data_IF_228827549173
#
_entry.id   IF_228827549173
#
_cell.length_a   1.000
_cell.length_b   1.000
_cell.length_c   1.000
_cell.angle_alpha   90.00
_cell.angle_beta   90.00
_cell.angle_gamma   90.00
#
_symmetry.space_group_name_H-M   'P 1'
#
loop_
_entity.id
_entity.type
_entity.pdbx_description
1 polymer ?
#
# COMPACT_ATOMS: atom_id res chain seq x y z
N UNK A 1 -19.53 -10.59 -4.72
CA UNK A 1 -19.53 -12.19 -4.89
C UNK A 1 -18.37 -12.66 -5.46
N UNK A 2 -17.51 -13.81 -5.57
CA UNK A 2 -16.34 -14.51 -6.07
C UNK A 2 -16.49 -14.14 -7.21
N UNK A 3 -15.83 -13.69 -8.12
CA UNK A 3 -15.46 -13.82 -9.95
C UNK A 3 -14.79 -14.45 -10.44
N UNK A 4 -14.84 -15.10 -11.87
CA UNK A 4 -13.64 -16.00 -12.09
C UNK A 4 -12.46 -15.00 -13.03
N UNK A 5 -11.70 -14.70 -12.81
CA UNK A 5 -10.75 -13.65 -14.16
C UNK A 5 -10.29 -14.53 -14.66
N UNK A 6 -10.50 -15.97 -14.94
CA UNK A 6 -10.32 -16.92 -15.51
C UNK A 6 -10.74 -17.13 -17.17
N UNK A 7 -12.06 -16.27 -17.51
CA UNK A 7 -12.87 -16.15 -18.16
C UNK A 7 -13.12 -14.82 -18.96
N UNK A 8 -14.05 -14.74 -19.72
CA UNK A 8 -14.35 -13.48 -20.64
C UNK A 8 -13.26 -12.39 -20.99
N UNK A 9 -13.56 -10.72 -21.20
CA UNK A 9 -12.66 -10.21 -22.30
C UNK A 9 -11.95 -9.48 -20.81
N UNK A 10 -10.29 -9.91 -21.16
CA UNK A 10 -9.14 -8.86 -20.09
C UNK A 10 -9.38 -7.82 -20.37
N UNK A 11 -8.91 -7.06 -20.51
CA UNK A 11 -9.16 -5.07 -20.68
C UNK A 11 -10.28 -4.90 -19.73
N UNK A 12 -11.57 -4.88 -20.28
CA UNK A 12 -13.10 -4.73 -19.82
C UNK A 12 -12.76 -5.13 -18.17
N UNK A 13 -12.42 -6.35 -17.75
CA UNK A 13 -12.54 -7.21 -16.58
C UNK A 13 -11.30 -6.77 -15.59
N UNK A 14 -10.41 -6.14 -16.14
CA UNK A 14 -9.23 -5.68 -15.22
C UNK A 14 -9.56 -4.45 -15.17
N UNK A 15 -9.95 -3.16 -16.32
CA UNK A 15 -10.61 -1.99 -15.96
C UNK A 15 -11.99 -1.69 -14.50
N UNK A 16 -12.65 -2.93 -14.42
CA UNK A 16 -13.94 -3.37 -13.95
C UNK A 16 -13.38 -4.18 -12.27
N UNK A 17 -12.34 -4.08 -12.31
CA UNK A 17 -11.73 -4.85 -11.14
C UNK A 17 -10.95 -3.79 -10.46
N UNK A 18 -10.01 -3.31 -11.13
CA UNK A 18 -9.00 -1.94 -11.02
C UNK A 18 -9.69 -0.98 -10.07
N UNK A 19 -10.93 -0.04 -10.66
CA UNK A 19 -11.51 0.74 -10.99
C UNK A 19 -11.95 1.10 -9.19
N UNK A 20 -12.66 0.18 -8.34
CA UNK A 20 -12.78 0.09 -7.07
C UNK A 20 -11.48 -0.41 -6.23
N UNK A 21 -10.62 -0.07 -6.19
CA UNK A 21 -9.07 -0.63 -5.70
C UNK A 21 -8.79 0.66 -5.25
N UNK A 22 -8.58 1.44 -6.88
CA UNK A 22 -8.28 2.84 -7.14
C UNK A 22 -9.29 3.69 -6.18
N UNK A 23 -10.45 3.82 -6.03
CA UNK A 23 -11.33 4.33 -5.45
C UNK A 23 -11.27 4.58 -4.00
N UNK A 24 -11.25 2.75 -3.28
CA UNK A 24 -10.84 2.38 -2.09
C UNK A 24 -9.38 3.38 -1.39
N UNK A 25 -8.50 3.55 -2.13
CA UNK A 25 -6.84 4.20 -1.91
C UNK A 25 -7.39 5.61 -2.09
N UNK A 26 -7.81 6.05 -3.35
CA UNK A 26 -8.26 7.25 -3.04
C UNK A 26 -8.51 7.89 -1.47
N UNK A 27 -10.20 7.20 -1.60
CA UNK A 27 -10.95 7.13 -0.42
C UNK A 27 -10.18 7.28 1.16
N UNK A 28 -9.23 6.16 1.10
CA UNK A 28 -8.68 6.10 2.50
C UNK A 28 -7.69 7.13 2.65
N UNK A 29 -6.93 7.72 1.36
CA UNK A 29 -6.05 8.81 1.67
C UNK A 29 -6.43 9.81 2.13
N UNK A 30 -8.16 10.06 1.63
CA UNK A 30 -8.80 11.36 1.97
C UNK A 30 -9.51 11.43 3.48
N UNK A 31 -9.99 10.30 4.11
CA UNK A 31 -10.16 10.27 5.25
C UNK A 31 -8.76 10.05 6.12
N UNK A 32 -7.93 9.77 6.04
CA UNK A 32 -6.77 9.88 6.82
C UNK A 32 -6.50 11.49 6.69
N UNK A 33 -6.28 12.08 6.13
CA UNK A 33 -6.28 13.51 6.10
C UNK A 33 -7.58 14.35 6.93
N UNK A 34 -8.97 14.19 6.45
CA UNK A 34 -9.84 14.41 7.26
C UNK A 34 -9.72 14.08 9.14
N UNK A 35 -8.95 12.94 9.50
CA UNK A 35 -8.73 12.52 10.62
C UNK A 35 -7.52 13.67 11.75
N UNK A 36 -6.64 13.69 10.60
CA UNK A 36 -5.60 14.35 11.04
C UNK A 36 -5.99 16.25 11.17
N UNK A 37 -7.12 16.87 10.50
CA UNK A 37 -7.82 17.57 10.56
C UNK A 37 -8.83 17.75 11.32
N UNK A 38 -9.67 16.90 11.93
CA UNK A 38 -10.38 16.47 13.15
C UNK A 38 -9.39 17.04 14.55
N UNK A 39 -8.33 15.89 14.47
CA UNK A 39 -7.13 16.16 15.70
C UNK A 39 -6.74 17.67 15.68
N UNK A 40 -6.42 18.37 14.79
CA UNK A 40 -5.22 19.44 14.97
C UNK A 40 -6.45 20.46 15.45
N UNK A 41 -8.15 20.92 14.57
CA UNK A 41 -8.65 21.66 15.07
C UNK A 41 -9.46 21.95 16.61
N UNK A 42 -9.78 20.68 16.73
CA UNK A 42 -10.71 20.24 17.91
C UNK A 42 -9.83 19.60 18.76
N UNK A 43 -8.67 18.89 18.75
CA UNK A 43 -7.60 18.79 20.22
C UNK A 43 -6.22 19.73 20.05
N UNK A 44 -5.81 19.93 19.34
CA UNK A 44 -4.35 20.76 19.29
C UNK A 44 -3.42 20.48 19.16
N UNK A 45 -2.69 21.03 18.69
CA UNK A 45 -0.67 20.97 18.41
C UNK A 45 -0.24 19.93 18.87
N UNK A 46 -0.28 19.53 20.41
CA UNK A 46 0.19 18.37 21.10
C UNK A 46 -0.34 16.89 20.80
N UNK A 47 -1.49 17.18 20.09
CA UNK A 47 -2.04 16.16 19.97
C UNK A 47 -2.37 15.39 18.28
N UNK A 48 -1.66 16.58 17.44
CA UNK A 48 -1.83 16.26 16.51
C UNK A 48 -0.18 15.91 16.30
N UNK A 49 0.75 16.61 16.84
CA UNK A 49 2.78 16.16 16.91
C UNK A 49 2.60 14.55 17.68
N UNK A 50 1.43 14.13 18.46
CA UNK A 50 1.54 12.85 19.21
C UNK A 50 0.84 11.82 17.96
N UNK A 51 0.20 12.62 17.33
CA UNK A 51 -0.79 11.77 15.84
C UNK A 51 0.82 11.47 14.62
N UNK A 52 1.39 12.30 14.75
CA UNK A 52 2.36 12.39 13.59
C UNK A 52 3.31 12.03 13.88
N UNK A 53 3.84 11.68 15.19
CA UNK A 53 5.26 10.92 15.62
C UNK A 53 4.67 9.38 15.70
N UNK A 54 3.45 9.04 16.19
CA UNK A 54 2.86 7.63 16.14
C UNK A 54 2.67 7.13 14.57
N UNK A 55 2.53 7.84 13.87
CA UNK A 55 2.18 7.01 12.15
C UNK A 55 3.00 6.41 11.69
N UNK A 56 4.38 6.92 11.55
CA UNK A 56 5.43 6.15 11.20
C UNK A 56 5.83 5.09 11.16
N UNK A 57 5.37 4.78 12.68
CA UNK A 57 5.84 4.05 13.94
C UNK A 57 4.69 2.79 13.38
N UNK A 58 3.61 2.93 13.49
CA UNK A 58 1.96 2.33 13.09
C UNK A 58 2.15 1.67 11.75
N UNK A 59 2.39 2.33 10.98
CA UNK A 59 2.62 2.32 9.23
C UNK A 59 3.80 1.36 9.35
N UNK A 60 4.84 1.35 9.65
CA UNK A 60 5.95 0.40 9.55
C UNK A 60 5.35 -1.24 10.12
N UNK A 61 4.53 -1.09 11.48
CA UNK A 61 3.98 -2.47 11.82
C UNK A 61 2.89 -3.00 11.15
N UNK A 62 2.43 -2.21 10.53
CA UNK A 62 0.81 -2.75 9.50
C UNK A 62 1.90 -3.13 8.09
N UNK A 63 2.82 -2.89 7.81
CA UNK A 63 3.50 -2.80 6.53
C UNK A 63 3.66 -4.47 6.63
N UNK A 64 4.49 -5.58 7.73
CA UNK A 64 4.58 -6.81 7.67
C UNK A 64 3.06 -7.39 7.73
N UNK A 65 2.09 -6.69 8.45
CA UNK A 65 0.84 -7.48 8.10
C UNK A 65 0.03 -7.70 6.78
N UNK A 66 0.53 -6.35 6.06
CA UNK A 66 -0.56 -6.19 4.65
C UNK A 66 0.62 -7.02 3.69
N UNK A 67 2.05 -7.28 4.18
CA UNK A 67 2.89 -7.96 3.23
C UNK A 67 2.62 -9.46 3.31
N UNK A 68 2.33 -9.92 4.83
CA UNK A 68 1.53 -11.19 4.96
C UNK A 68 0.48 -11.61 4.23
N UNK A 69 -0.77 -10.85 4.12
CA UNK A 69 -1.67 -11.08 3.80
C UNK A 69 -1.58 -10.50 1.80
N UNK A 70 -0.97 -10.19 1.58
CA UNK A 70 -0.70 -9.75 0.23
C UNK A 70 0.10 -10.70 -0.48
N UNK A 71 0.79 -12.04 0.44
CA UNK A 71 2.11 -12.88 -0.18
C UNK A 71 0.72 -14.40 -0.29
N UNK A 72 -0.38 -13.95 0.69
CA UNK A 72 -1.26 -15.16 0.75
C UNK A 72 -2.12 -14.89 0.01
N UNK A 73 -3.03 -13.76 -0.74
CA UNK A 73 -3.53 -13.64 -1.25
C UNK A 73 -2.99 -14.09 -2.76
N UNK A 74 -2.33 -13.91 -3.06
CA UNK A 74 -1.57 -14.78 -4.88
C UNK A 74 -1.50 -16.32 -4.30
N UNK A 75 -1.06 -16.48 -3.37
CA UNK A 75 -1.69 -18.19 -3.32
C UNK A 75 -3.11 -18.52 -3.34
N UNK A 76 -3.83 -17.53 -2.49
CA UNK A 76 -5.38 -17.88 -2.88
C UNK A 76 -5.59 -17.78 -4.28
N UNK A 77 -5.32 -16.72 -4.61
CA UNK A 77 -5.94 -16.68 -5.69
C UNK A 77 -5.32 -18.08 -7.42
N UNK A 78 -4.14 -18.20 -6.67
CA UNK A 78 -3.72 -19.72 -7.31
C UNK A 78 -4.24 -20.38 -7.54
N UNK A 79 -4.52 -20.97 -6.41
CA UNK A 79 -5.31 -21.93 -5.63
C UNK A 79 -7.11 -22.04 -6.39
N UNK A 80 -7.68 -20.84 -5.95
CA UNK A 80 -9.04 -20.44 -7.04
C UNK A 80 -9.06 -20.53 -8.34
N UNK A 81 -8.42 -19.74 -8.68
CA UNK A 81 -8.27 -20.54 -10.42
C UNK A 81 -7.99 -21.66 -11.06
N UNK A 82 -6.87 -22.47 -10.11
CA UNK A 82 -6.72 -23.78 -10.40
C UNK A 82 -7.99 -24.55 -10.12
N UNK A 83 -8.69 -23.90 -9.11
CA UNK A 83 -10.36 -25.08 -8.68
C UNK A 83 -9.95 -26.19 -7.76
N UNK A 84 -8.54 -25.57 -6.92
CA UNK A 84 -8.05 -26.12 -5.92
C UNK A 84 -9.09 -26.03 -4.57
N UNK A 85 -10.17 -26.07 -4.22
CA UNK A 85 -10.79 -25.76 -3.20
C UNK A 85 -10.27 -25.89 -2.22
N UNK A 86 -10.50 -27.18 -1.68
CA UNK A 86 -9.64 -27.86 -0.39
C UNK A 86 -8.24 -27.02 0.18
N UNK A 87 -7.22 -27.28 -0.77
CA UNK A 87 -6.22 -26.59 -0.77
C UNK A 87 -6.75 -24.76 -0.78
N UNK A 88 -7.54 -24.11 -0.53
CA UNK A 88 -7.88 -22.56 -0.94
C UNK A 88 -8.24 -22.44 0.26
N UNK A 89 -9.23 -23.38 1.49
CA UNK A 89 -9.79 -23.43 2.11
C UNK A 89 -9.13 -23.86 3.66
N UNK A 90 -7.53 -24.69 3.20
CA UNK A 90 -6.51 -24.36 3.88
C UNK A 90 -5.68 -23.53 4.42
N UNK A 91 -5.71 -22.70 2.88
CA UNK A 91 -4.81 -21.77 2.77
C UNK A 91 -5.25 -20.55 3.24
N UNK A 92 -6.78 -20.47 3.35
CA UNK A 92 -7.41 -19.35 4.31
C UNK A 92 -7.74 -19.90 5.74
N UNK A 93 -7.80 -20.67 5.77
CA UNK A 93 -7.62 -21.16 7.51
C UNK A 93 -6.13 -20.83 8.09
N UNK A 94 -5.32 -21.08 7.26
CA UNK A 94 -4.11 -21.62 7.81
C UNK A 94 -3.81 -19.81 7.93
N UNK A 95 -3.92 -18.95 7.21
CA UNK A 95 -3.57 -17.48 6.65
C UNK A 95 -4.06 -17.00 8.15
N UNK A 96 -5.66 -17.08 8.07
CA UNK A 96 -6.02 -16.54 9.32
C UNK A 96 -5.45 -16.59 10.72
N UNK A 97 -5.23 -17.89 11.06
CA UNK A 97 -4.91 -18.73 12.24
C UNK A 97 -3.27 -17.78 12.59
N UNK A 98 -2.54 -18.19 11.79
CA UNK A 98 -1.19 -17.57 11.57
C UNK A 98 -0.83 -15.80 11.87
N UNK A 99 -2.08 -15.15 11.48
CA UNK A 99 -2.07 -14.05 11.00
C UNK A 99 -2.73 -13.18 12.67
N UNK A 100 -3.53 -13.88 12.91
CA UNK A 100 -4.09 -13.59 14.61
C UNK A 100 -2.93 -13.48 15.57
N UNK A 101 -2.37 -14.73 15.38
CA UNK A 101 -1.14 -15.14 16.70
C UNK A 101 -0.39 -14.29 16.34
N UNK A 102 -0.22 -13.84 14.90
CA UNK A 102 1.45 -12.80 14.63
C UNK A 102 0.40 -11.25 14.84
N UNK A 103 -0.51 -11.11 14.49
CA UNK A 103 -1.02 -9.57 15.26
C UNK A 103 -1.17 -9.53 16.93
N UNK A 104 -1.19 -10.57 17.30
CA UNK A 104 -1.31 -10.32 18.98
C UNK A 104 -0.06 -10.60 19.52
N UNK A 105 0.82 -11.04 18.54
CA UNK A 105 2.40 -11.05 18.99
C UNK A 105 2.86 -9.93 19.50
N UNK A 106 2.76 -9.15 17.51
CA UNK A 106 2.87 -7.87 17.87
C UNK A 106 2.19 -6.79 18.35
N UNK A 107 1.34 -6.94 18.76
CA UNK A 107 0.44 -6.12 19.89
C UNK A 107 1.06 -5.64 21.15
N UNK A 108 1.15 -7.30 21.66
CA UNK A 108 2.19 -7.35 23.01
C UNK A 108 3.43 -6.85 23.50
N UNK A 109 4.19 -7.37 22.25
CA UNK A 109 5.12 -6.42 21.61
C UNK A 109 5.46 -5.08 21.54
N UNK A 110 4.68 -4.36 21.01
CA UNK A 110 4.39 -3.02 20.71
C UNK A 110 3.94 -2.39 21.85
N UNK A 111 2.88 -2.79 22.78
CA UNK A 111 2.85 -2.33 24.18
C UNK A 111 3.60 -2.46 25.18
N UNK A 112 4.86 -3.60 25.10
CA UNK A 112 5.68 -3.72 26.06
C UNK A 112 6.53 -2.59 25.97
N UNK A 113 7.03 -2.57 24.72
CA UNK A 113 7.90 -1.90 23.81
C UNK A 113 7.60 -0.17 23.73
N UNK A 114 6.65 -0.07 23.80
CA UNK A 114 6.13 1.72 23.17
C UNK A 114 7.06 2.47 23.48
N UNK A 115 7.01 2.55 25.19
CA UNK A 115 7.75 3.71 25.61
C UNK A 115 9.43 3.62 25.33
N UNK A 116 10.35 2.49 25.46
CA UNK A 116 11.55 2.39 24.98
C UNK A 116 11.27 2.93 23.15
N UNK A 117 10.37 2.74 22.29
CA UNK A 117 10.27 3.02 20.76
C UNK A 117 10.50 4.70 21.15
N UNK A 118 9.08 5.28 22.14
CA UNK A 118 9.29 6.47 21.52
C UNK A 118 10.38 7.55 22.34
N UNK A 119 11.15 6.62 23.29
CA UNK A 119 12.19 7.05 23.63
C UNK A 119 13.14 7.41 23.19
N UNK A 120 13.62 6.28 21.68
CA UNK A 120 14.54 5.82 20.51
C UNK A 120 14.52 6.86 19.87
N UNK A 121 13.22 7.61 18.94
CA UNK A 121 12.56 8.44 18.12
C UNK A 121 12.80 9.77 18.97
N UNK A 122 13.10 9.73 20.31
CA UNK A 122 13.36 11.39 21.26
C UNK A 122 12.32 12.65 21.75
N UNK A 123 11.22 11.63 21.23
CA UNK A 123 9.95 12.40 21.93
C UNK A 123 10.14 13.12 23.01
N UNK A 124 9.41 13.98 22.93
CA UNK A 124 9.45 15.14 24.03
C UNK A 124 8.94 14.51 25.33
N UNK A 125 9.15 15.17 26.70
CA UNK A 125 9.14 14.76 27.81
C UNK A 125 7.33 15.40 27.85
N UNK A 126 7.27 16.47 27.78
CA UNK A 126 6.00 16.77 27.60
C UNK A 126 4.64 16.59 26.71
N UNK A 127 4.44 15.33 25.63
CA UNK A 127 3.51 14.68 24.87
C UNK A 127 4.52 13.64 25.16
N UNK A 128 5.23 13.26 26.28
CA UNK A 128 5.42 11.53 26.34
C UNK A 128 4.22 10.66 26.39
N UNK A 129 4.00 11.03 27.76
CA UNK A 129 2.69 10.23 28.34
C UNK A 129 1.28 10.32 27.15
N UNK A 130 0.64 11.29 26.43
CA UNK A 130 -0.29 11.07 25.46
C UNK A 130 0.20 10.45 24.54
N UNK A 131 1.46 10.33 23.98
CA UNK A 131 1.77 9.24 22.51
C UNK A 131 2.15 8.23 23.16
N UNK A 132 2.46 8.13 24.25
CA UNK A 132 2.40 6.42 24.86
C UNK A 132 0.64 5.90 25.04
N UNK A 133 0.09 6.64 25.44
CA UNK A 133 -1.50 6.19 25.33
C UNK A 133 -2.04 6.41 23.95
N UNK A 134 -1.54 6.84 23.27
CA UNK A 134 -2.65 6.80 21.96
C UNK A 134 -1.52 5.78 21.09
N UNK A 135 -0.70 5.86 20.94
CA UNK A 135 0.01 4.64 20.49
C UNK A 135 -0.46 3.37 21.01
N UNK A 136 -0.39 2.86 22.69
CA UNK A 136 -0.95 1.31 23.04
C UNK A 136 -2.38 1.21 22.58
N UNK A 137 -3.19 2.33 22.34
CA UNK A 137 -4.45 2.13 21.97
C UNK A 137 -4.76 2.04 20.81
N UNK A 138 -4.25 2.21 19.69
CA UNK A 138 -4.16 1.94 18.08
C UNK A 138 -3.04 0.52 18.19
N UNK A 139 -2.27 -0.02 19.09
CA UNK A 139 -1.78 -0.93 19.15
C UNK A 139 -2.85 -2.32 19.40
N UNK A 140 -3.64 -2.05 20.30
CA UNK A 140 -4.59 -2.65 20.78
C UNK A 140 -5.61 -3.02 19.27
N UNK A 141 -5.59 -1.91 18.55
CA UNK A 141 -6.64 -2.28 17.33
C UNK A 141 -5.43 -3.04 16.07
N UNK A 142 -4.46 -3.87 16.27
CA UNK A 142 -3.68 -4.45 15.53
C UNK A 142 -4.49 -5.85 14.80
N UNK A 143 -5.41 -6.31 15.44
CA UNK A 143 -5.61 -7.16 15.26
C UNK A 143 -7.30 -7.09 14.51
N UNK A 144 -7.60 -6.06 14.43
CA UNK A 144 -8.98 -5.96 13.73
C UNK A 144 -8.48 -5.21 12.21
N UNK A 145 -7.34 -5.02 12.50
CA UNK A 145 -6.70 -3.81 11.19
C UNK A 145 -6.01 -5.26 10.33
N UNK A 146 -5.27 -6.51 10.99
CA UNK A 146 -4.53 -7.62 10.51
C UNK A 146 -6.21 -8.22 9.87
N UNK A 147 -7.78 -8.38 10.57
CA UNK A 147 -8.74 -8.79 9.95
C UNK A 147 -9.32 -8.37 8.91
N UNK A 148 -9.42 -6.79 8.89
CA UNK A 148 -9.95 -6.47 8.11
C UNK A 148 -9.26 -6.78 6.77
N UNK A 149 -7.22 -6.32 6.68
CA UNK A 149 -6.57 -6.50 5.26
C UNK A 149 -6.91 -8.11 5.01
N UNK A 150 -6.98 -8.86 6.11
CA UNK A 150 -7.02 -10.37 5.62
C UNK A 150 -8.30 -10.68 4.72
N UNK A 151 -9.53 -10.25 4.92
CA UNK A 151 -10.50 -10.18 4.26
C UNK A 151 -10.39 -9.63 3.13
N UNK A 152 -10.14 -8.34 2.93
CA UNK A 152 -9.61 -7.62 1.45
C UNK A 152 -9.35 -8.57 0.96
N UNK A 153 -7.96 -8.89 1.21
CA UNK A 153 -6.82 -9.41 0.58
C UNK A 153 -7.27 -10.82 -0.26
N UNK A 154 -8.82 -11.14 0.87
CA UNK A 154 -9.34 -12.77 0.20
C UNK A 154 -10.37 -12.27 -0.86
N UNK A 155 -10.99 -10.89 -0.19
CA UNK A 155 -11.64 -11.07 -1.48
C UNK A 155 -11.42 -10.84 -2.81
N UNK A 156 -10.53 -9.61 -2.61
CA UNK A 156 -9.40 -9.56 -4.00
C UNK A 156 -9.16 -11.09 -4.99
N UNK A 157 -8.32 -11.59 -3.73
CA UNK A 157 -7.98 -13.15 -4.65
C UNK A 157 -8.80 -13.96 -5.05
N UNK A 158 -10.44 -13.48 -4.72
CA UNK A 158 -11.58 -14.67 -5.19
C UNK A 158 -12.13 -13.74 -6.26
N UNK A 159 -11.58 -12.87 -6.46
CA UNK A 159 -11.73 -11.59 -7.93
C UNK A 159 -13.05 -10.49 -7.57
N UNK A 160 -13.42 -10.12 -5.89
CA UNK A 160 -14.29 -9.00 -5.57
C UNK A 160 -13.48 -8.26 -5.30
N UNK A 161 -13.30 -7.23 -6.01
CA UNK A 161 -12.36 -6.01 -5.38
C UNK A 161 -13.49 -4.89 -4.96
N UNK A 162 -14.89 -4.67 -5.08
CA UNK A 162 -15.57 -3.88 -4.77
C UNK A 162 -16.31 -3.78 -3.44
N UNK A 163 -16.23 -5.10 -2.62
CA UNK A 163 -16.78 -5.52 -1.46
C UNK A 163 -16.15 -4.37 -0.67
N UNK A 164 -14.62 -5.08 -0.57
CA UNK A 164 -13.63 -4.40 0.23
C UNK A 164 -13.70 -2.95 0.43
N UNK A 165 -14.59 -1.78 -0.83
CA UNK A 165 -14.61 -0.63 -1.11
C UNK A 165 -15.73 -0.42 -0.16
N UNK A 166 -16.87 -0.99 -0.48
CA UNK A 166 -17.68 -1.20 0.42
C UNK A 166 -17.43 -1.05 1.90
N UNK A 167 -16.45 -1.61 2.65
CA UNK A 167 -16.54 -1.94 3.99
C UNK A 167 -15.16 -0.58 4.58
N UNK A 168 -14.52 -0.55 3.58
CA UNK A 168 -13.76 0.68 3.74
C UNK A 168 -14.36 1.82 3.88
N UNK A 169 -15.42 2.29 3.26
CA UNK A 169 -16.43 3.13 2.96
C UNK A 169 -17.01 3.80 4.33
N UNK A 170 -17.54 2.18 4.93
CA UNK A 170 -18.54 2.10 6.30
C UNK A 170 -17.28 2.25 7.17
N UNK A 171 -16.25 1.48 7.50
CA UNK A 171 -15.51 2.38 8.29
C UNK A 171 -14.94 3.58 8.48
N UNK A 172 -14.78 4.60 7.52
CA UNK A 172 -14.33 5.76 7.13
C UNK A 172 -15.53 6.34 7.52
N UNK A 173 -16.56 6.37 7.38
CA UNK A 173 -17.73 7.11 7.61
C UNK A 173 -18.07 6.76 9.33
N UNK A 174 -17.66 5.61 9.94
CA UNK A 174 -17.82 5.12 11.43
C UNK A 174 -16.62 5.77 12.61
N UNK A 175 -15.55 5.86 11.55
CA UNK A 175 -14.48 6.58 12.29
C UNK A 175 -14.96 8.24 12.50
N UNK A 176 -14.96 8.83 11.42
CA UNK A 176 -14.73 10.32 11.39
C UNK A 176 -16.55 10.68 12.50
N UNK A 177 -17.79 9.86 12.35
CA UNK A 177 -18.76 9.64 13.33
C UNK A 177 -18.38 9.87 15.02
N UNK A 178 -17.28 8.49 15.06
CA UNK A 178 -16.59 8.38 16.20
C UNK A 178 -15.91 9.52 17.02
N UNK A 179 -14.44 10.04 15.23
CA UNK A 179 -13.73 11.28 16.13
C UNK A 179 -14.89 12.21 16.57
N UNK A 180 -15.71 12.45 15.93
CA UNK A 180 -16.36 13.98 16.20
C UNK A 180 -17.17 13.55 18.00
N UNK A 181 -17.85 12.07 17.98
CA UNK A 181 -18.22 11.83 19.61
C UNK A 181 -16.90 12.14 20.59
N UNK A 182 -16.38 11.23 19.60
CA UNK A 182 -15.17 10.92 21.01
C UNK A 182 -14.41 12.45 21.62
N UNK A 183 -14.42 13.14 20.49
CA UNK A 183 -13.07 14.07 20.89
C UNK A 183 -14.48 15.90 21.06
N UNK A 184 -15.10 15.56 20.17
CA UNK A 184 -16.06 16.86 20.80
C UNK A 184 -17.44 17.00 21.44
N UNK A 185 -17.72 15.76 21.95
CA UNK A 185 -18.85 15.02 22.80
C UNK A 185 -18.30 14.92 24.07
N UNK A 186 -17.43 13.80 24.09
CA UNK A 186 -17.22 13.52 25.66
C UNK A 186 -15.48 13.75 25.87
N UNK A 187 -15.18 14.72 25.04
CA UNK A 187 -13.72 15.34 25.14
C UNK A 187 -12.83 14.78 25.46
N UNK A 188 -12.39 13.14 24.74
CA UNK A 188 -11.36 12.44 25.15
C UNK A 188 -9.76 12.60 24.79
N UNK A 189 -9.61 14.21 23.58
CA UNK A 189 -8.80 14.39 23.12
C UNK A 189 -7.94 13.26 22.22
N UNK A 190 -7.00 12.75 21.92
CA UNK A 190 -6.20 12.52 21.37
C UNK A 190 -6.26 11.02 20.95
N UNK A 191 -6.69 10.00 22.59
CA UNK A 191 -7.16 8.92 22.65
C UNK A 191 -8.15 8.94 22.44
N UNK A 192 -8.91 9.72 22.22
CA UNK A 192 -10.62 9.36 21.58
C UNK A 192 -10.75 9.48 20.20
N UNK A 193 -9.60 9.51 19.47
CA UNK A 193 -9.56 9.82 17.65
C UNK A 193 -8.64 8.18 18.21
N UNK A 194 -8.10 8.01 18.69
CA UNK A 194 -7.28 6.30 18.86
C UNK A 194 -8.55 4.97 19.08
N UNK A 195 -9.54 5.83 20.17
CA UNK A 195 -10.58 4.62 20.25
C UNK A 195 -11.58 4.42 19.05
N UNK A 196 -11.79 5.36 18.45
CA UNK A 196 -12.69 5.88 17.32
C UNK A 196 -12.27 5.25 15.98
N UNK A 197 -10.70 4.44 15.83
CA UNK A 197 -10.12 4.47 14.84
C UNK A 197 -10.36 3.02 15.13
N UNK A 198 -9.72 2.28 16.25
CA UNK A 198 -9.71 0.88 17.07
C UNK A 198 -11.69 0.55 16.93
N UNK A 199 -13.02 1.02 17.55
CA UNK A 199 -14.16 0.56 17.15
C UNK A 199 -14.28 0.66 15.74
N UNK A 200 -14.12 1.70 15.01
CA UNK A 200 -14.61 1.38 13.69
C UNK A 200 -14.06 0.47 13.11
N UNK A 201 -13.13 0.14 12.73
CA UNK A 201 -12.25 -1.42 12.25
C UNK A 201 -13.05 -2.30 13.01
N UNK A 202 -13.12 -2.14 14.06
CA UNK A 202 -13.53 -3.73 15.34
C UNK A 202 -15.07 -3.97 14.60
N UNK A 203 -15.85 -2.74 13.91
CA UNK A 203 -17.54 -3.14 13.41
C UNK A 203 -17.10 -3.11 12.57
N UNK A 204 -16.13 -3.13 11.09
CA UNK A 204 -16.40 -3.00 10.19
C UNK A 204 -15.89 -4.81 10.09
N UNK A 205 -14.80 -5.05 10.96
CA UNK A 205 -14.44 -6.30 10.97
C UNK A 205 -15.96 -7.18 11.23
N UNK A 206 -16.49 -7.21 12.28
CA UNK A 206 -17.55 -7.68 12.44
C UNK A 206 -19.05 -7.81 11.07
N UNK A 207 -19.07 -6.42 10.64
CA UNK A 207 -19.71 -6.75 9.25
C UNK A 207 -19.07 -7.31 8.19
N UNK A 208 -17.87 -7.18 8.07
CA UNK A 208 -17.09 -8.18 7.40
C UNK A 208 -17.70 -9.74 6.96
N UNK A 209 -17.88 -9.85 8.29
CA UNK A 209 -17.89 -11.24 8.78
C UNK A 209 -19.29 -11.64 8.58
N UNK A 210 -19.75 -10.68 8.86
CA UNK A 210 -21.26 -11.28 8.56
C UNK A 210 -21.80 -10.79 7.06
N UNK A 211 -21.41 -10.12 6.42
CA UNK A 211 -21.44 -10.27 4.75
C UNK A 211 -20.79 -11.68 4.34
N UNK A 212 -19.41 -12.19 4.65
CA UNK A 212 -18.88 -13.62 4.26
C UNK A 212 -19.53 -14.76 4.86
N UNK A 213 -20.29 -14.46 5.97
CA UNK A 213 -21.38 -16.23 6.06
C UNK A 213 -22.69 -15.85 5.26
N UNK A 214 -22.99 -14.96 5.11
CA UNK A 214 -24.41 -14.68 3.91
C UNK A 214 -23.42 -14.86 2.20
N UNK A 215 -22.87 -14.36 1.85
CA UNK A 215 -22.84 -14.34 0.58
C UNK A 215 -21.43 -14.60 -0.20
N UNK A 216 -20.56 -15.33 1.08
CA UNK A 216 -19.38 -15.79 0.42
C UNK A 216 -18.74 -16.95 1.73
N UNK A 217 -19.38 -17.74 1.08
CA UNK A 217 -19.75 -19.43 2.05
C UNK A 217 -18.34 -19.94 1.76
N UNK A 218 -17.34 -19.94 1.33
CA UNK A 218 -16.12 -20.34 0.69
C UNK A 218 -15.32 -19.79 2.00
N UNK A 219 -15.42 -18.69 2.38
CA UNK A 219 -14.72 -18.08 3.55
C UNK A 219 -15.15 -18.27 4.93
N UNK A 220 -16.41 -19.36 4.79
CA UNK A 220 -17.15 -19.61 6.01
C UNK A 220 -16.18 -20.44 7.18
N UNK A 221 -15.39 -19.99 7.96
CA UNK A 221 -14.58 -21.20 8.75
C UNK A 221 -15.86 -21.74 9.89
N UNK A 222 -16.05 -23.06 9.48
CA UNK A 222 -16.70 -23.50 10.15
C UNK A 222 -15.65 -24.28 11.24
N UNK A 223 -16.12 -25.23 11.81
CA UNK A 223 -15.42 -25.89 12.95
C UNK A 223 -14.51 -26.61 12.25
N UNK A 224 -15.12 -27.55 10.58
CA UNK A 224 -14.30 -28.23 10.14
C UNK A 224 -13.42 -27.54 9.04
N UNK A 225 -13.11 -26.31 8.82
CA UNK A 225 -12.13 -25.29 8.26
C UNK A 225 -11.45 -24.77 9.45
N UNK A 226 -10.85 -24.91 10.69
CA UNK A 226 -10.03 -24.19 11.42
C UNK A 226 -8.66 -25.71 11.38
N UNK A 227 -8.19 -25.60 10.14
CA UNK A 227 -7.15 -26.56 9.67
C UNK A 227 -5.67 -25.23 9.88
N UNK A 228 -4.69 -25.93 10.61
CA UNK A 228 -3.39 -25.14 10.33
C UNK A 228 -2.29 -26.34 9.53
N UNK A 229 -1.83 -25.88 8.16
CA UNK A 229 -0.73 -26.32 7.49
C UNK A 229 0.55 -25.97 7.72
N UNK A 230 1.91 -26.57 8.11
CA UNK A 230 2.78 -25.87 8.14
C UNK A 230 2.88 -25.88 6.69
N UNK A 231 3.06 -26.86 5.42
CA UNK A 231 3.55 -26.55 4.34
C UNK A 231 2.31 -25.09 3.48
N UNK A 232 2.16 -24.87 3.92
CA UNK A 232 1.21 -23.41 3.27
C UNK A 232 1.70 -22.33 4.47
N UNK A 233 1.69 -22.38 5.18
CA UNK A 233 2.41 -21.81 6.47
C UNK A 233 3.95 -20.65 6.00
N UNK A 234 4.90 -21.86 5.40
CA UNK A 234 5.94 -22.11 4.78
C UNK A 234 5.93 -21.08 3.91
N UNK A 235 4.91 -21.34 2.89
CA UNK A 235 5.29 -20.64 1.20
C UNK A 235 4.38 -19.19 1.86
N UNK A 236 3.40 -18.97 2.40
CA UNK A 236 3.02 -17.60 2.84
C UNK A 236 3.36 -16.83 3.33
N UNK A 237 4.56 -17.36 4.63
CA UNK A 237 5.59 -17.06 5.19
C UNK A 237 6.74 -16.21 4.26
N UNK A 238 6.94 -17.30 3.27
CA UNK A 238 7.73 -16.75 2.27
C UNK A 238 7.72 -15.63 1.06
N UNK A 239 6.33 -16.04 0.97
CA UNK A 239 5.59 -14.83 -0.06
C UNK A 239 5.48 -13.34 0.60
N UNK A 240 4.97 -13.31 2.04
CA UNK A 240 4.73 -12.33 2.46
C UNK A 240 5.83 -11.33 3.24
N UNK A 241 6.93 -12.46 3.44
CA UNK A 241 8.17 -12.00 3.82
C UNK A 241 8.57 -10.99 2.69
N UNK A 242 8.60 -11.66 1.22
CA UNK A 242 9.31 -10.78 0.17
C UNK A 242 8.25 -9.84 0.23
N UNK A 243 7.13 -9.75 -0.13
CA UNK A 243 6.12 -8.54 -0.18
C UNK A 243 6.05 -7.36 1.25
N UNK A 244 6.55 -7.37 2.15
CA UNK A 244 6.73 -6.90 3.40
C UNK A 244 8.28 -6.12 3.39
N UNK A 245 8.83 -7.13 2.42
CA UNK A 245 10.97 -6.59 2.44
C UNK A 245 10.59 -5.37 1.38
N UNK A 246 9.95 -5.79 0.51
CA UNK A 246 9.49 -4.71 -0.60
C UNK A 246 9.29 -3.65 -0.42
N UNK A 247 8.16 -3.22 0.58
CA UNK A 247 7.63 -2.45 0.87
C UNK A 247 8.71 -1.56 1.88
N UNK A 248 9.30 -2.26 3.02
CA UNK A 248 10.27 -1.81 4.15
C UNK A 248 11.54 -1.03 3.08
N UNK A 249 11.91 -1.90 2.09
CA UNK A 249 12.72 -0.99 0.93
C UNK A 249 12.33 0.22 0.59
N UNK A 250 11.19 0.39 -0.01
CA UNK A 250 10.38 1.01 -0.49
C UNK A 250 9.89 2.43 0.86
N UNK A 251 10.19 2.23 1.81
CA UNK A 251 10.09 3.12 3.30
C UNK A 251 11.60 3.47 3.50
N UNK A 252 12.43 2.84 3.49
CA UNK A 252 13.79 3.32 4.08
C UNK A 252 14.41 4.22 3.13
N UNK A 253 14.33 3.65 1.33
CA UNK A 253 14.55 4.90 0.85
C UNK A 253 14.10 6.00 0.81
N UNK A 254 12.22 6.27 0.79
CA UNK A 254 12.05 7.11 1.31
C UNK A 254 12.96 8.32 2.48
N UNK A 255 13.29 7.53 3.61
CA UNK A 255 13.57 8.44 4.58
C UNK A 255 15.13 9.07 4.13
N UNK A 256 15.42 8.31 3.60
CA UNK A 256 17.42 8.22 3.04
C UNK A 256 17.11 9.38 1.93
N UNK A 257 16.03 9.92 0.92
CA UNK A 257 15.55 11.37 0.43
C UNK A 257 15.39 11.92 1.07
N UNK A 258 14.72 11.78 2.19
CA UNK A 258 14.36 12.76 2.89
C UNK A 258 15.16 13.19 3.63
N UNK A 259 15.93 13.08 4.53
CA UNK A 259 17.27 13.43 4.98
C UNK A 259 18.51 13.86 3.58
N UNK A 260 18.41 13.73 2.83
CA UNK A 260 18.96 14.46 1.92
C UNK A 260 18.12 15.66 1.90
N UNK A 261 17.13 16.13 1.68
CA UNK A 261 16.14 17.26 1.40
C UNK A 261 16.68 17.77 2.31
N UNK A 262 16.42 17.20 3.75
CA UNK A 262 16.42 17.95 4.75
C UNK A 262 17.43 19.15 4.89
N UNK A 263 18.77 18.80 3.82
CA UNK A 263 19.90 19.56 3.92
C UNK A 263 20.04 20.72 2.93
N UNK A 264 18.86 20.55 2.31
CA UNK A 264 18.77 22.00 0.89
C UNK A 264 17.87 22.73 1.66
N UNK A 265 17.69 22.80 2.49
CA UNK A 265 16.14 24.24 3.44
C UNK A 265 15.05 24.20 3.38
N UNK A 266 14.56 25.18 4.26
CA UNK A 266 12.95 25.23 4.39
C UNK A 266 11.86 25.01 3.23
N UNK A 267 12.23 25.84 2.53
CA UNK A 267 11.15 26.24 1.22
C UNK A 267 11.83 24.91 0.49
N UNK A 268 12.58 24.28 0.00
CA UNK A 268 12.71 23.03 -0.76
C UNK A 268 12.09 21.84 -0.02
N UNK A 269 12.58 21.80 0.99
CA UNK A 269 11.73 20.56 2.07
C UNK A 269 9.83 20.91 1.96
N UNK A 270 9.46 21.76 2.40
CA UNK A 270 8.28 22.22 2.13
C UNK A 270 8.13 22.07 0.91
N UNK A 271 8.43 22.31 -0.51
CA UNK A 271 8.21 21.98 -1.82
C UNK A 271 7.71 20.20 -1.73
N UNK A 272 9.01 19.73 -1.51
CA UNK A 272 8.97 18.21 -1.39
C UNK A 272 7.57 17.88 -1.17
N UNK A 273 7.21 18.07 -0.12
CA UNK A 273 6.30 17.66 0.96
C UNK A 273 5.02 18.06 0.47
N UNK A 274 4.74 19.34 0.02
CA UNK A 274 3.63 19.26 -1.05
C UNK A 274 3.52 18.46 -2.48
N UNK A 275 4.66 18.59 -2.87
CA UNK A 275 4.72 17.26 -4.41
C UNK A 275 4.13 16.06 -3.78
N UNK A 276 5.08 15.09 -2.55
CA UNK A 276 4.76 14.12 -2.62
C UNK A 276 3.12 14.03 -2.41
N UNK A 277 2.65 15.03 -1.13
CA UNK A 277 1.16 14.85 -1.41
C UNK A 277 0.35 14.50 -2.75
N UNK A 278 0.52 15.67 -3.84
CA UNK A 278 0.25 15.16 -5.20
C UNK A 278 0.54 13.95 -5.42
N UNK A 279 1.70 13.69 -5.77
CA UNK A 279 2.25 12.12 -5.87
C UNK A 279 1.59 11.05 -5.45
N UNK A 280 1.22 11.11 -4.14
CA UNK A 280 0.20 9.78 -3.45
C UNK A 280 -0.86 9.76 -4.04
N UNK A 281 -1.61 10.93 -4.83
CA UNK A 281 -2.89 10.73 -5.27
C UNK A 281 -2.24 10.20 -7.02
N UNK A 282 -1.24 10.65 -7.59
CA UNK A 282 -0.72 10.37 -8.86
C UNK A 282 -0.15 9.11 -9.08
N UNK A 283 0.12 7.93 -8.09
CA UNK A 283 0.72 7.15 -8.21
C UNK A 283 -0.17 6.12 -7.88
N UNK A 284 -1.48 6.24 -7.19
CA UNK A 284 -1.94 5.06 -6.26
C UNK A 284 -3.15 4.58 -7.46
N UNK A 285 -3.48 5.14 -8.64
CA UNK A 285 -3.66 4.42 -9.83
C UNK A 285 -2.59 3.27 -10.23
N UNK A 286 -1.68 3.88 -10.41
CA UNK A 286 -1.02 2.86 -11.03
C UNK A 286 -0.38 1.60 -10.65
N UNK A 287 -0.25 1.67 -8.98
CA UNK A 287 -0.56 0.81 -8.20
C UNK A 287 -1.23 0.21 -7.88
N UNK A 288 -2.89 0.11 -7.91
CA UNK A 288 -3.79 -0.68 -8.11
C UNK A 288 -3.89 -1.13 -9.21
N UNK A 289 -3.91 -0.41 -10.68
CA UNK A 289 -3.19 -1.33 -11.95
C UNK A 289 -2.64 -2.79 -11.73
N UNK A 290 -1.56 -2.29 -11.30
CA UNK A 290 -0.71 -3.34 -10.74
C UNK A 290 -1.37 -4.49 -10.04
N UNK A 291 -1.93 -4.04 -8.44
CA UNK A 291 -2.72 -5.00 -7.96
C UNK A 291 -3.38 -5.76 -8.57
N UNK A 292 -4.62 -5.26 -9.34
CA UNK A 292 -5.28 -6.00 -9.70
C UNK A 292 -5.09 -6.59 -11.09
N UNK A 293 -3.76 -6.37 -11.70
CA UNK A 293 -2.91 -7.10 -12.60
C UNK A 293 -2.35 -8.78 -11.67
N UNK A 294 -1.75 -8.25 -10.73
CA UNK A 294 -1.42 -9.45 -9.86
C UNK A 294 -2.55 -10.63 -9.13
N UNK A 295 -3.70 -9.76 -9.19
CA UNK A 295 -4.72 -10.53 -8.67
C UNK A 295 -5.54 -11.44 -10.30
N UNK A 296 -5.37 -11.01 -11.29
CA UNK A 296 -5.50 -11.73 -12.21
C UNK A 296 -4.70 -12.86 -12.87
N UNK A 297 -3.32 -12.53 -13.11
CA UNK A 297 -2.41 -13.27 -13.11
C UNK A 297 -2.69 -14.35 -12.46
N UNK A 298 -2.29 -14.44 -10.96
CA UNK A 298 -2.65 -15.44 -10.03
C UNK A 298 -3.53 -16.46 -10.25
N UNK A 299 -4.68 -16.02 -10.87
CA UNK A 299 -5.70 -16.70 -11.08
C UNK A 299 -5.55 -17.64 -12.19
N UNK A 300 -5.02 -16.95 -13.32
CA UNK A 300 -5.11 -17.56 -14.54
C UNK A 300 -3.98 -18.54 -14.32
N UNK A 301 -2.41 -18.06 -13.71
CA UNK A 301 -1.29 -18.77 -13.57
C UNK A 301 -1.97 -20.35 -13.22
N UNK A 302 -2.77 -20.27 -12.08
CA UNK A 302 -3.51 -21.23 -11.07
C UNK A 302 -4.53 -22.12 -11.89
N UNK A 303 -5.21 -21.54 -12.95
CA UNK A 303 -5.73 -22.35 -13.95
C UNK A 303 -4.86 -23.24 -14.94
N UNK A 304 -3.73 -22.49 -15.08
CA UNK A 304 -2.75 -22.90 -16.34
C UNK A 304 -2.98 -22.52 -17.82
N UNK A 305 -4.09 -20.97 -17.62
CA UNK A 305 -4.21 -20.52 -18.94
C UNK A 305 -3.27 -20.02 -18.88
N UNK A 306 -1.92 -19.69 -19.31
CA UNK A 306 -0.53 -19.29 -19.87
C UNK A 306 -0.89 -18.04 -20.99
N UNK A 307 -2.27 -18.88 -21.88
CA UNK A 307 -2.28 -17.30 -23.13
C UNK A 307 -3.10 -16.12 -22.14
N UNK A 308 -3.58 -16.49 -21.35
CA UNK A 308 -4.51 -15.13 -20.52
C UNK A 308 -3.42 -14.60 -19.40
N UNK A 309 -2.67 -14.96 -19.10
CA UNK A 309 -1.33 -14.70 -18.22
C UNK A 309 -0.04 -13.57 -19.27
N UNK A 310 -0.79 -13.91 -20.58
CA UNK A 310 0.48 -12.92 -21.73
C UNK A 310 -0.75 -11.60 -21.77
N UNK A 311 -1.83 -12.13 -22.35
CA UNK A 311 -2.68 -11.25 -22.97
C UNK A 311 -3.03 -10.13 -21.32
N UNK A 312 -3.17 -10.80 -20.63
CA UNK A 312 -3.35 -9.91 -19.33
C UNK A 312 -2.03 -8.61 -18.87
N UNK A 313 -1.08 -9.25 -18.95
CA UNK A 313 0.36 -8.35 -18.82
C UNK A 313 0.21 -7.11 -20.29
N UNK A 314 0.12 -7.64 -21.56
CA UNK A 314 0.02 -6.71 -22.53
C UNK A 314 -1.28 -5.79 -21.86
N UNK A 315 -2.53 -5.77 -21.54
CA UNK A 315 -3.52 -5.12 -21.20
C UNK A 315 -3.45 -4.37 -20.19
N UNK A 316 -2.43 -5.02 -19.02
CA UNK A 316 -2.16 -4.33 -17.99
C UNK A 316 -1.49 -3.09 -18.25
N UNK A 317 -0.01 -3.57 -18.92
CA UNK A 317 0.90 -2.23 -19.80
C UNK A 317 0.16 -1.29 -20.45
N UNK A 318 -0.80 -1.71 -21.36
CA UNK A 318 -1.44 -0.51 -22.07
C UNK A 318 -2.16 0.20 -20.99
N UNK A 319 -3.18 0.15 -20.11
CA UNK A 319 -3.67 0.46 -18.87
C UNK A 319 -2.68 1.47 -18.14
N UNK A 320 -1.43 1.18 -18.08
CA UNK A 320 -0.65 1.63 -16.97
C UNK A 320 0.04 2.93 -18.15
N UNK A 321 0.28 2.88 -18.91
CA UNK A 321 1.06 3.58 -19.90
C UNK A 321 -0.26 4.54 -20.00
N UNK A 322 -1.38 4.17 -20.70
CA UNK A 322 -2.28 5.74 -20.51
C UNK A 322 -3.10 6.44 -19.73
N UNK A 323 -2.48 5.63 -18.67
CA UNK A 323 -2.66 6.50 -17.19
C UNK A 323 -1.49 7.30 -16.95
N UNK A 324 -0.06 6.55 -17.36
CA UNK A 324 1.02 7.14 -17.05
C UNK A 324 0.98 8.73 -17.91
N UNK A 325 1.01 8.76 -19.59
CA UNK A 325 0.67 10.15 -20.03
C UNK A 325 -0.57 10.36 -19.55
N UNK A 326 -1.65 9.68 -19.10
CA UNK A 326 -2.57 11.39 -18.60
C UNK A 326 -2.42 12.12 -17.72
N UNK A 327 -1.92 10.86 -16.20
CA UNK A 327 -1.09 11.97 -15.70
C UNK A 327 -0.35 12.71 -15.53
N UNK A 328 0.70 12.14 -16.11
CA UNK A 328 1.69 13.35 -16.73
C UNK A 328 1.33 14.36 -17.31
N UNK A 329 0.41 14.44 -18.47
CA UNK A 329 -0.58 15.96 -18.32
C UNK A 329 -0.82 16.80 -17.46
N UNK A 330 -2.14 15.98 -16.66
CA UNK A 330 -2.29 16.76 -15.50
C UNK A 330 -1.38 17.12 -14.55
N UNK A 331 -0.29 16.80 -14.42
CA UNK A 331 0.86 17.30 -13.50
C UNK A 331 1.66 17.88 -14.20
N UNK A 332 1.78 18.36 -15.44
CA UNK A 332 2.67 18.95 -16.13
C UNK A 332 2.08 20.50 -16.41
N UNK A 333 0.77 20.55 -16.67
CA UNK A 333 0.06 21.61 -17.48
C UNK A 333 -0.96 22.19 -16.02
N UNK A 334 -1.00 21.59 -14.95
CA UNK A 334 -2.06 22.09 -13.84
C UNK A 334 -0.50 22.25 -12.43
N UNK A 335 0.52 22.29 -12.72
CA UNK A 335 1.62 22.11 -12.09
C UNK A 335 1.73 23.28 -10.34
N UNK A 336 1.49 24.20 -11.33
CA UNK A 336 0.98 25.66 -10.84
C UNK A 336 -0.60 26.03 -9.85
N UNK A 337 -1.57 25.26 -10.62
CA UNK A 337 -2.37 25.39 -9.35
C UNK A 337 -2.53 24.02 -8.34
N UNK A 338 -1.99 23.29 -8.81
CA UNK A 338 -2.13 21.75 -7.85
C UNK A 338 -1.21 22.42 -7.05
N UNK A 339 0.16 22.84 -6.93
CA UNK A 339 1.15 23.36 -5.88
C UNK A 339 0.30 24.26 -4.78
N UNK A 340 -0.25 25.17 -5.34
CA UNK A 340 -1.68 26.51 -5.10
C UNK A 340 -2.66 25.61 -4.02
N UNK A 341 -3.16 25.07 -4.35
CA UNK A 341 -4.11 24.17 -3.69
C UNK A 341 -3.42 23.67 -2.17
N UNK A 342 -2.43 23.70 -2.08
CA UNK A 342 -1.52 23.40 -0.62
C UNK A 342 -0.92 24.16 0.26
N UNK A 343 -0.35 25.41 -0.62
CA UNK A 343 0.69 26.63 -0.05
C UNK A 343 0.10 27.97 -0.76
N UNK A 344 0.36 28.86 -0.42
CA UNK A 344 0.35 30.38 -0.78
C UNK A 344 1.97 31.06 -0.73
N UNK A 345 2.46 30.22 -0.67
CA UNK A 345 4.23 30.49 -0.51
C UNK A 345 4.54 30.54 -1.53
N UNK A 346 5.07 31.84 -2.51
CA UNK A 346 5.94 31.83 -3.55
C UNK A 346 6.63 31.05 -3.70
N UNK A 347 8.16 30.83 -3.01
CA UNK A 347 9.25 30.35 -3.12
C UNK A 347 8.96 28.85 -3.34
N UNK A 348 8.08 28.23 -2.19
CA UNK A 348 7.60 26.95 -2.00
C UNK A 348 7.12 26.42 -3.47
N UNK A 349 6.01 27.68 -4.08
CA UNK A 349 5.08 27.01 -5.52
C UNK A 349 6.45 27.20 -6.38
N UNK A 350 7.00 28.10 -6.60
CA UNK A 350 8.31 28.04 -7.48
C UNK A 350 9.21 26.87 -7.62
N UNK A 351 9.84 26.52 -6.55
CA UNK A 351 10.12 24.87 -6.42
C UNK A 351 9.58 23.60 -6.37
N UNK A 352 8.27 23.99 -6.11
CA UNK A 352 7.09 22.57 -6.47
C UNK A 352 7.30 22.48 -7.92
N UNK A 353 7.01 23.59 -8.36
CA UNK A 353 6.50 23.64 -9.55
C UNK A 353 7.61 23.24 -10.96
N UNK A 354 9.06 23.57 -10.35
CA UNK A 354 10.25 22.84 -11.01
C UNK A 354 10.34 21.34 -10.93
N UNK A 355 9.96 20.63 -9.90
CA UNK A 355 10.09 19.31 -9.18
C UNK A 355 8.76 18.53 -9.95
N UNK A 356 7.72 19.43 -9.96
CA UNK A 356 6.27 18.59 -10.68
C UNK A 356 6.61 18.55 -11.84
N UNK A 357 6.99 19.26 -12.41
CA UNK A 357 6.96 19.33 -13.86
C UNK A 357 8.20 17.97 -14.59
N UNK A 358 8.56 18.20 -13.84
CA UNK A 358 10.19 17.58 -14.51
C UNK A 358 9.95 16.16 -13.77
N UNK A 359 9.14 15.85 -12.76
CA UNK A 359 9.01 14.34 -12.45
C UNK A 359 8.02 13.55 -12.98
N UNK A 360 6.58 14.51 -13.54
CA UNK A 360 5.79 14.22 -14.36
C UNK A 360 6.31 13.72 -15.72
N UNK A 361 7.41 14.27 -16.42
CA UNK A 361 7.37 14.12 -17.69
C UNK A 361 7.93 12.16 -17.55
N UNK A 362 8.64 11.84 -16.24
CA UNK A 362 8.76 11.11 -15.68
C UNK A 362 7.89 9.48 -15.80
N UNK A 363 6.69 9.81 -15.45
CA UNK A 363 4.93 8.96 -14.66
C UNK A 363 5.47 7.44 -15.78
N UNK A 364 5.70 7.70 -16.99
CA UNK A 364 5.17 6.63 -17.84
C UNK A 364 6.91 5.58 -16.84
N UNK A 365 7.87 5.26 -16.27
CA UNK A 365 8.84 4.84 -15.87
C UNK A 365 8.04 4.14 -14.45
N UNK A 366 7.49 4.97 -13.74
CA UNK A 366 6.45 4.16 -12.74
C UNK A 366 5.97 3.17 -13.20
N UNK A 367 5.14 3.74 -14.36
CA UNK A 367 3.44 2.87 -14.48
C UNK A 367 4.30 1.81 -15.11
N UNK A 368 5.72 1.41 -16.15
CA UNK A 368 6.05 0.47 -16.71
C UNK A 368 6.33 -0.37 -15.68
N UNK A 369 7.19 0.24 -14.74
CA UNK A 369 7.85 -0.91 -13.36
C UNK A 369 6.80 -1.53 -12.31
N UNK A 370 5.85 -0.48 -12.69
CA UNK A 370 4.76 -1.17 -11.62
C UNK A 370 3.65 -2.57 -12.69
N UNK A 371 3.58 -2.44 -13.97
CA UNK A 371 3.09 -3.15 -14.07
C UNK A 371 3.93 -4.47 -14.83
N UNK A 372 5.05 -4.11 -14.58
CA UNK A 372 6.30 -5.30 -14.67
C UNK A 372 6.28 -6.03 -13.08
N UNK A 373 6.02 -5.48 -12.03
CA UNK A 373 5.87 -5.76 -11.01
C UNK A 373 4.97 -6.31 -10.76
N UNK A 374 3.22 -6.07 -10.88
CA UNK A 374 2.35 -6.50 -10.97
C UNK A 374 2.02 -7.91 -11.67
N UNK A 375 3.05 -8.37 -12.93
CA UNK A 375 3.35 -9.47 -13.33
C UNK A 375 3.86 -11.11 -12.98
N UNK A 376 5.27 -10.23 -12.14
CA UNK A 376 5.92 -10.96 -11.16
C UNK A 376 5.39 -11.21 -9.86
N UNK A 377 4.61 -10.32 -9.53
CA UNK A 377 3.87 -11.21 -8.13
C UNK A 377 2.84 -12.06 -8.90
N UNK A 378 2.23 -12.00 -9.64
CA UNK A 378 1.00 -12.81 -9.86
C UNK A 378 1.22 -13.87 -10.40
N UNK A 379 2.37 -13.83 -11.15
CA UNK A 379 3.46 -15.32 -11.27
C UNK A 379 4.12 -15.88 -9.87
N UNK A 380 3.87 -15.25 -9.38
CA UNK A 380 4.67 -15.79 -7.77
C UNK A 380 5.90 -15.46 -7.57
N UNK A 381 6.41 -14.67 -8.55
CA UNK A 381 7.96 -14.78 -8.46
C UNK A 381 8.66 -13.41 -7.70
N UNK A 382 7.90 -13.38 -6.39
CA UNK A 382 8.49 -11.76 -5.26
C UNK A 382 9.64 -11.73 -5.55
N UNK A 383 10.85 -12.57 -5.18
CA UNK A 383 12.17 -12.32 -5.08
C UNK A 383 12.93 -11.25 -6.47
N UNK A 384 12.25 -11.77 -7.53
CA UNK A 384 12.59 -10.12 -8.20
C UNK A 384 11.83 -9.02 -8.16
N UNK A 385 10.36 -8.75 -7.70
CA UNK A 385 10.44 -7.48 -7.62
C UNK A 385 10.47 -6.92 -5.94
N UNK A 386 10.82 -8.00 -5.39
CA UNK A 386 12.37 -7.41 -3.92
C UNK A 386 13.68 -7.00 -4.37
N UNK A 387 14.11 -7.67 -5.08
CA UNK A 387 15.33 -6.94 -5.86
C UNK A 387 14.95 -5.92 -6.88
N UNK A 388 14.11 -5.88 -7.14
CA UNK A 388 14.27 -4.50 -8.31
C UNK A 388 13.08 -3.50 -7.47
N UNK A 389 13.13 -3.45 -6.35
CA UNK A 389 12.83 -2.36 -5.66
C UNK A 389 13.97 -1.73 -4.74
N UNK A 390 14.61 -2.97 -4.43
CA UNK A 390 16.01 -2.83 -3.75
C UNK A 390 16.94 -1.92 -4.49
N UNK A 391 17.30 -2.35 -5.76
CA UNK A 391 17.75 -1.76 -6.76
C UNK A 391 17.53 -0.19 -6.84
N UNK A 392 16.05 -0.29 -6.83
CA UNK A 392 15.13 1.13 -6.99
C UNK A 392 16.29 2.22 -6.02
N UNK A 393 15.41 1.85 -4.97
CA UNK A 393 15.69 2.99 -3.91
C UNK A 393 17.51 3.39 -3.75
N UNK A 394 18.04 2.10 -3.87
CA UNK A 394 19.28 1.99 -3.99
C UNK A 394 20.30 2.92 -4.34
N UNK A 395 20.01 2.63 -6.00
CA UNK A 395 20.17 3.59 -6.90
C UNK A 395 20.03 4.82 -6.84
N UNK A 396 18.48 5.21 -6.53
CA UNK A 396 17.94 6.66 -6.22
C UNK A 396 18.50 7.07 -5.09
N UNK A 397 18.79 7.06 -3.80
CA UNK A 397 19.57 7.77 -2.60
C UNK A 397 20.90 7.93 -3.33
N UNK A 398 21.84 6.48 -3.85
CA UNK A 398 23.16 6.81 -3.97
C UNK A 398 23.49 8.17 -5.12
N UNK A 399 22.42 7.90 -6.15
CA UNK A 399 22.35 9.34 -7.06
C UNK A 399 22.13 10.63 -6.68
N UNK A 400 21.34 10.93 -5.68
CA UNK A 400 20.50 11.75 -5.14
C UNK A 400 22.15 12.50 -4.42
N UNK A 401 23.02 11.90 -3.27
CA UNK A 401 24.30 12.23 -2.90
C UNK A 401 25.19 13.12 -3.67
N UNK A 402 25.12 12.82 -5.20
CA UNK A 402 26.55 13.49 -5.87
C UNK A 402 25.95 14.14 -6.37
N UNK A 403 24.58 14.54 -7.11
CA UNK A 403 23.52 15.39 -7.68
C UNK A 403 23.87 16.75 -6.54
N UNK A 404 23.64 16.52 -5.76
CA UNK A 404 23.03 17.67 -4.30
C UNK A 404 24.22 17.88 -4.05
N UNK A 405 25.28 17.02 -3.68
CA UNK A 405 26.83 17.56 -2.77
C UNK A 405 27.74 17.98 -3.36
N UNK A 406 27.84 17.32 -4.78
CA UNK A 406 28.99 17.66 -5.89
C UNK A 406 28.75 18.55 -6.70
N UNK A 407 27.39 17.98 -7.45
CA UNK A 407 26.91 18.84 -8.90
C UNK A 407 26.42 20.17 -7.97
N UNK A 408 25.94 20.59 -6.92
CA UNK A 408 25.54 21.84 -6.60
C UNK A 408 24.06 21.39 -6.86
N UNK A 409 23.38 20.69 -7.27
CA UNK A 409 22.28 21.38 -7.89
C UNK A 409 20.85 21.00 -7.06
N UNK A 410 20.07 22.09 -7.18
CA UNK A 410 18.68 22.45 -6.10
C UNK A 410 17.71 21.25 -6.42
N UNK A 411 16.54 21.56 -6.56
CA UNK A 411 15.32 20.74 -6.06
C UNK A 411 15.43 19.95 -7.39
N UNK A 412 16.14 20.38 -8.29
CA UNK A 412 15.66 19.34 -9.66
C UNK A 412 16.27 18.30 -9.54
N UNK A 413 17.68 17.82 -8.60
CA UNK A 413 18.63 16.77 -8.34
C UNK A 413 17.22 15.97 -7.80
N UNK A 414 16.11 15.82 -7.78
CA UNK A 414 15.58 15.09 -6.77
C UNK A 414 14.69 14.11 -8.24
N UNK A 415 14.26 14.85 -9.32
CA UNK A 415 13.99 14.06 -10.24
C UNK A 415 15.08 13.17 -10.78
N UNK A 416 15.99 13.67 -11.30
CA UNK A 416 17.05 13.48 -11.82
C UNK A 416 17.51 11.88 -11.21
N UNK A 417 17.61 11.92 -9.79
CA UNK A 417 17.68 10.90 -8.65
C UNK A 417 16.84 9.54 -8.83
N UNK A 418 15.61 10.10 -9.04
CA UNK A 418 14.20 8.93 -9.24
C UNK A 418 14.38 8.25 -10.74
N UNK A 419 14.61 9.06 -12.41
CA UNK A 419 14.82 8.55 -13.00
C UNK A 419 15.74 7.59 -12.62
N UNK A 420 17.36 7.86 -12.03
CA UNK A 420 18.00 6.58 -12.35
C UNK A 420 17.98 5.72 -11.39
N UNK A 421 17.22 5.82 -10.49
CA UNK A 421 16.94 4.33 -9.60
C UNK A 421 15.36 3.92 -10.94
N UNK A 422 14.37 4.38 -11.19
CA UNK A 422 13.87 3.44 -12.39
C UNK A 422 14.55 2.97 -13.64
N UNK A 423 15.46 3.45 -13.75
CA UNK A 423 16.42 2.99 -14.66
C UNK A 423 17.06 1.92 -14.55
N UNK A 424 17.51 1.92 -13.44
CA UNK A 424 18.37 0.88 -12.62
C UNK A 424 17.41 -0.53 -12.39
N UNK A 425 15.97 -0.01 -11.86
CA UNK A 425 15.06 -0.92 -11.97
C UNK A 425 14.76 -1.76 -12.81
N UNK A 426 14.42 -1.08 -14.27
CA UNK A 426 14.15 -1.45 -14.93
C UNK A 426 15.15 -2.18 -15.94
N UNK A 427 16.87 -1.91 -15.77
CA UNK A 427 17.62 -2.38 -15.81
C UNK A 427 17.91 -4.32 -15.61
N UNK A 428 17.72 -4.07 -14.29
CA UNK A 428 17.73 -5.47 -13.60
C UNK A 428 16.18 -6.61 -14.34
N UNK A 429 14.58 -5.80 -14.39
CA UNK A 429 13.68 -6.29 -15.01
C UNK A 429 13.64 -6.77 -16.36
N UNK A 430 13.99 -6.17 -17.17
CA UNK A 430 13.57 -6.65 -18.53
C UNK A 430 14.28 -8.02 -18.90
N UNK A 431 15.75 -8.15 -18.73
CA UNK A 431 16.25 -8.96 -19.17
C UNK A 431 14.92 -10.27 -18.22
N UNK A 432 14.65 -10.77 -17.04
CA UNK A 432 13.98 -11.88 -16.68
C UNK A 432 12.81 -11.81 -16.96
N UNK A 433 12.17 -10.35 -17.54
CA UNK A 433 10.65 -10.61 -18.18
C UNK A 433 10.91 -11.07 -19.75
N UNK A 434 11.77 -10.74 -20.29
CA UNK A 434 11.70 -11.38 -21.69
C UNK A 434 12.09 -13.20 -21.62
N UNK A 435 12.95 -13.30 -20.46
CA UNK A 435 13.61 -14.73 -19.96
C UNK A 435 12.11 -15.44 -20.06
N UNK A 436 11.02 -14.81 -19.18
CA UNK A 436 10.26 -15.40 -18.45
C UNK A 436 8.93 -15.56 -19.61
N UNK A 437 8.73 -14.41 -20.28
CA UNK A 437 7.57 -14.23 -21.14
C UNK A 437 8.01 -15.34 -22.80
N UNK A 438 9.24 -15.33 -22.89
CA UNK A 438 9.92 -16.33 -23.67
C UNK A 438 9.53 -18.12 -23.43
N UNK A 439 9.83 -18.09 -22.25
CA UNK A 439 9.49 -19.74 -21.64
C UNK A 439 7.79 -19.85 -21.49
N UNK A 440 6.85 -18.52 -21.17
CA UNK A 440 5.19 -18.63 -21.40
C UNK A 440 5.30 -19.06 -22.63
N UNK A 441 5.64 -18.14 -23.97
CA UNK A 441 5.34 -18.41 -25.22
C UNK A 441 5.74 -20.02 -25.95
N UNK A 442 6.52 -20.58 -25.26
CA UNK A 442 7.13 -22.16 -25.04
C UNK A 442 6.19 -23.02 -25.32
N UNK A 443 5.29 -22.84 -23.92
CA UNK A 443 4.49 -23.59 -23.17
C UNK A 443 2.74 -23.87 -23.90
N UNK A 444 2.70 -22.51 -24.66
CA UNK A 444 1.52 -22.32 -25.70
C UNK A 444 1.61 -22.68 -26.90
N UNK A 445 3.03 -23.22 -27.46
CA UNK A 445 3.31 -23.77 -28.72
C UNK A 445 2.99 -25.48 -28.53
#
# INVERSE_FOLDING_TARGET
MAKDLTQGRIMPMLIKFTIPLILGNIFQLTYNAVDSIIVGRFVGKEALAAVGICNPITTLIILFLNGLCMGASILMGNYFGGKKMDTLSRQISTTMISGMIFSLALTLLAIVFTRPILMLVQVDRSIMTLTTQYLRIIMLGLIFTFLYNFFSSTLRALGDSATPLYFLIISAVLNVFGDLFFVVVLKAGSNGCAVATVVSEALCCVFCMIYIKFKVPILCLGKKWLVFDRSLLKKTISYGWASAMQQATVQLGKIGIQAIINTMGVSVSAAFAVVNRIDAYAYTPEQNIAHGMTAMMAQNKGAGRDDRVIKGFKAGIILEIIYGIFIFFVCFVFAGPLMKLFTSDTEVIRHGVIYLKLISVMYILPALTNGIQGYFRGIGDLKITLLSSFINMGVRVLAAIPLVFALGMGIEALPFSYLAGWIGMLIAEIPLLVKNYRAYIKSIR
#
